data_IF_346786615161
#
_entry.id   IF_346786615161
#
_cell.length_a   1.000
_cell.length_b   1.000
_cell.length_c   1.000
_cell.angle_alpha   90.00
_cell.angle_beta   90.00
_cell.angle_gamma   90.00
#
_symmetry.space_group_name_H-M   'P 1'
#
loop_
_entity.id
_entity.type
_entity.pdbx_description
1 polymer ?
#
# COMPACT_ATOMS: atom_id res chain seq x y z
N UNK A 1 0.49 18.92 -17.82
CA UNK A 1 2.06 18.35 -17.70
C UNK A 1 2.10 17.19 -16.57
N UNK A 2 2.23 15.81 -17.02
CA UNK A 2 2.67 14.76 -16.09
C UNK A 2 3.48 15.25 -15.50
N UNK A 3 3.47 14.66 -14.13
CA UNK A 3 4.74 14.71 -13.01
C UNK A 3 6.02 14.47 -13.79
N UNK A 4 7.07 14.97 -13.47
CA UNK A 4 8.48 14.59 -14.13
C UNK A 4 9.00 12.84 -13.93
N UNK A 5 8.53 12.41 -12.74
CA UNK A 5 8.63 10.99 -11.96
C UNK A 5 8.12 10.19 -12.91
N UNK A 6 6.84 10.79 -14.07
CA UNK A 6 6.15 9.66 -14.84
C UNK A 6 7.06 9.33 -15.91
N UNK A 7 8.27 10.10 -16.27
CA UNK A 7 9.06 9.59 -17.81
C UNK A 7 9.16 8.47 -17.12
N UNK A 8 9.14 7.80 -18.47
CA UNK A 8 9.35 6.12 -18.49
C UNK A 8 11.11 5.98 -18.77
N UNK A 9 11.72 5.43 -18.18
CA UNK A 9 13.04 4.82 -18.04
C UNK A 9 13.03 4.09 -19.34
N UNK A 10 14.19 4.17 -20.24
CA UNK A 10 14.18 3.33 -21.19
C UNK A 10 14.64 1.82 -20.67
N UNK A 11 13.37 0.68 -20.33
CA UNK A 11 13.57 -0.57 -20.39
C UNK A 11 12.28 -1.01 -21.12
N UNK A 12 13.21 -2.25 -21.76
CA UNK A 12 12.59 -2.79 -22.92
C UNK A 12 10.89 -2.85 -22.54
N UNK A 13 9.75 -3.22 -23.62
CA UNK A 13 8.47 -3.52 -23.49
C UNK A 13 8.31 -4.87 -22.62
N UNK A 14 9.04 -5.74 -23.01
CA UNK A 14 8.55 -7.07 -22.12
C UNK A 14 9.15 -7.28 -20.81
N UNK A 15 9.79 -6.25 -20.03
CA UNK A 15 10.18 -6.03 -18.42
C UNK A 15 8.99 -5.63 -17.84
N UNK A 16 8.05 -4.43 -18.66
CA UNK A 16 6.60 -3.68 -18.54
C UNK A 16 5.73 -4.61 -18.06
N UNK A 17 5.22 -6.00 -18.38
CA UNK A 17 3.97 -6.53 -18.90
C UNK A 17 4.16 -7.89 -17.67
N UNK A 18 5.39 -8.16 -16.96
CA UNK A 18 5.74 -8.83 -16.31
C UNK A 18 6.05 -8.33 -14.33
N UNK A 19 6.27 -7.42 -14.56
CA UNK A 19 6.72 -7.52 -13.39
C UNK A 19 5.83 -5.66 -12.75
N UNK A 20 4.97 -5.30 -11.60
CA UNK A 20 4.95 -4.18 -11.32
C UNK A 20 5.40 -2.91 -11.28
N UNK A 21 5.13 -1.93 -11.30
CA UNK A 21 5.86 -1.00 -11.14
C UNK A 21 6.38 -0.85 -9.62
N UNK A 22 6.10 -1.16 -8.55
CA UNK A 22 5.92 -0.91 -7.40
C UNK A 22 7.20 -2.01 -6.91
N UNK A 23 7.65 -2.67 -7.66
CA UNK A 23 8.51 -3.91 -7.34
C UNK A 23 10.21 -3.45 -8.27
N UNK A 24 9.97 -2.59 -9.14
CA UNK A 24 10.74 -2.33 -9.67
C UNK A 24 12.18 -1.71 -8.61
N UNK A 25 12.84 -1.71 -8.37
CA UNK A 25 13.82 -0.87 -7.74
C UNK A 25 14.10 0.14 -8.05
N UNK A 26 13.62 1.20 -6.91
CA UNK A 26 13.59 2.63 -7.41
C UNK A 26 14.42 3.57 -6.31
N UNK A 27 14.47 3.05 -4.79
CA UNK A 27 14.63 4.13 -4.15
C UNK A 27 16.24 3.46 -3.62
N UNK A 28 16.93 3.25 -3.51
CA UNK A 28 18.70 2.64 -2.78
C UNK A 28 18.66 1.54 -3.17
N UNK A 29 18.15 1.22 -4.34
CA UNK A 29 18.35 -0.15 -4.45
C UNK A 29 16.35 -1.21 -3.89
N UNK A 30 15.64 -0.31 -3.14
CA UNK A 30 14.31 -1.46 -2.75
C UNK A 30 13.17 -0.66 -3.82
N UNK A 31 12.17 -0.85 -3.97
CA UNK A 31 10.83 -1.30 -4.52
C UNK A 31 10.10 -0.28 -3.79
N UNK A 32 9.42 0.27 -4.26
CA UNK A 32 8.13 1.46 -3.54
C UNK A 32 7.62 0.54 -2.45
N UNK A 33 7.22 -0.51 -3.13
CA UNK A 33 6.34 -1.73 -2.06
C UNK A 33 7.46 -1.88 -0.75
N UNK A 34 8.31 -2.04 -1.02
CA UNK A 34 9.58 -2.62 0.24
C UNK A 34 9.44 -1.32 1.30
N UNK A 35 10.07 -0.23 0.83
CA UNK A 35 9.66 0.92 1.05
C UNK A 35 7.92 1.66 1.88
N UNK A 36 7.00 1.01 1.59
CA UNK A 36 5.89 1.29 1.98
C UNK A 36 5.51 0.32 2.64
N UNK A 37 6.31 -0.62 3.13
CA UNK A 37 6.79 -1.88 3.99
C UNK A 37 7.26 -1.37 4.97
N UNK A 38 8.44 -0.98 5.14
CA UNK A 38 9.60 -1.30 5.99
C UNK A 38 8.83 0.94 6.96
N UNK A 39 7.98 1.79 6.37
CA UNK A 39 7.15 2.61 7.13
C UNK A 39 6.76 2.30 8.13
N UNK A 40 6.05 0.60 8.18
CA UNK A 40 5.08 0.35 9.02
C UNK A 40 6.20 -0.22 9.83
N UNK A 41 7.08 -0.51 10.14
CA UNK A 41 8.47 -1.02 11.08
C UNK A 41 8.01 -0.35 12.36
N UNK A 42 7.37 -0.64 13.47
CA UNK A 42 7.24 -0.35 15.22
C UNK A 42 5.84 0.17 15.03
N UNK A 43 5.39 0.09 14.33
CA UNK A 43 3.94 0.64 14.20
C UNK A 43 2.97 -0.05 14.55
N UNK A 44 2.75 -1.69 13.75
CA UNK A 44 2.11 -2.59 13.25
C UNK A 44 2.96 -3.57 13.47
N UNK A 45 2.56 -5.07 14.05
CA UNK A 45 3.01 -6.30 14.16
C UNK A 45 2.96 -6.72 12.99
N UNK A 46 3.89 -7.70 12.13
CA UNK A 46 4.38 -7.59 10.53
C UNK A 46 3.09 -8.75 10.20
N UNK A 47 2.59 -9.53 12.01
CA UNK A 47 1.22 -10.39 10.97
C UNK A 47 -0.26 -9.49 10.93
N UNK A 48 -0.29 -8.59 10.74
CA UNK A 48 -1.29 -7.64 10.63
C UNK A 48 -1.15 -6.53 9.68
N UNK A 49 -0.02 -6.51 8.86
CA UNK A 49 0.28 -6.38 7.63
C UNK A 49 -0.53 -7.16 6.37
N UNK A 50 -0.82 -6.78 5.23
CA UNK A 50 -1.60 -7.49 4.53
C UNK A 50 -1.12 -6.86 3.26
N UNK A 51 -0.91 -7.66 2.40
CA UNK A 51 -0.51 -7.17 1.00
C UNK A 51 -1.64 -7.42 -0.06
N UNK A 52 -2.95 -6.47 -0.58
CA UNK A 52 -3.34 -7.04 -1.62
C UNK A 52 -3.08 -6.32 -3.42
N UNK A 53 -2.76 -7.41 -3.89
CA UNK A 53 -2.44 -6.78 -5.21
C UNK A 53 -3.17 -8.02 -6.19
N UNK A 54 -2.95 -7.47 -7.60
CA UNK A 54 -3.42 -8.97 -8.56
C UNK A 54 -2.58 -9.91 -8.14
N UNK A 55 -3.35 -10.96 -8.20
CA UNK A 55 -3.25 -12.54 -8.19
C UNK A 55 -1.60 -13.20 -9.08
N UNK A 56 -1.67 -12.47 -10.33
CA UNK A 56 -0.52 -12.76 -11.37
C UNK A 56 0.78 -11.90 -10.69
N UNK A 57 0.64 -10.95 -9.55
CA UNK A 57 1.68 -10.74 -9.02
C UNK A 57 2.38 -11.19 -7.81
N UNK A 58 1.84 -12.45 -7.31
CA UNK A 58 1.82 -12.98 -5.78
C UNK A 58 3.49 -13.36 -5.99
N UNK A 59 3.95 -14.52 -6.77
CA UNK A 59 4.81 -14.73 -6.91
C UNK A 59 6.01 -13.89 -6.84
N UNK A 60 6.26 -13.07 -8.04
CA UNK A 60 7.31 -12.06 -7.71
C UNK A 60 6.91 -11.34 -6.67
N UNK A 61 5.76 -11.06 -5.78
CA UNK A 61 5.85 -9.99 -4.42
C UNK A 61 6.40 -10.86 -3.60
N UNK A 62 6.49 -11.88 -3.38
CA UNK A 62 6.42 -13.33 -2.86
C UNK A 62 7.82 -13.05 -2.23
N UNK A 63 8.37 -13.30 -3.18
CA UNK A 63 9.87 -13.61 -3.19
C UNK A 63 10.72 -11.88 -3.29
N UNK A 64 10.22 -11.31 -3.92
CA UNK A 64 11.37 -9.97 -4.17
C UNK A 64 11.11 -9.27 -3.20
N UNK A 65 9.99 -9.32 -2.05
CA UNK A 65 9.66 -7.96 -1.12
C UNK A 65 10.11 -9.08 0.32
N UNK A 66 11.11 -8.42 1.14
CA UNK A 66 10.83 -8.81 2.74
C UNK A 66 9.73 -8.66 3.76
N UNK A 67 9.63 -9.81 4.08
CA UNK A 67 8.15 -10.12 5.07
C UNK A 67 7.18 -9.93 4.64
N UNK A 68 6.78 -9.78 3.26
CA UNK A 68 5.55 -10.57 2.38
C UNK A 68 5.42 -11.95 2.71
N UNK A 69 3.98 -12.47 2.82
CA UNK A 69 4.12 -14.01 3.29
C UNK A 69 3.08 -14.06 3.18
N UNK A 70 2.40 -15.96 2.55
CA UNK A 70 1.67 -16.16 1.36
C UNK A 70 -0.47 -16.27 2.43
N UNK A 71 0.34 -16.08 3.34
CA UNK A 71 -1.34 -16.35 4.47
C UNK A 71 -1.72 -14.62 4.52
N UNK A 72 -1.03 -13.75 4.54
CA UNK A 72 -1.04 -12.08 4.35
C UNK A 72 -1.31 -11.56 2.74
N UNK A 73 -1.17 -12.70 2.09
CA UNK A 73 -1.34 -12.00 0.33
C UNK A 73 -2.81 -12.13 -0.16
N UNK A 74 -3.54 -10.89 -0.13
CA UNK A 74 -4.39 -10.53 -1.29
C UNK A 74 -4.91 -10.46 -2.55
N UNK A 75 -4.79 -11.75 -3.51
CA UNK A 75 -5.11 -11.97 -4.54
C UNK A 75 -5.89 -10.88 -5.45
N UNK A 76 -5.92 -9.80 -5.90
CA UNK A 76 -7.20 -9.88 -6.94
C UNK A 76 -7.25 -10.79 -8.03
N UNK A 77 -8.12 -11.25 -8.35
CA UNK A 77 -8.41 -12.48 -9.86
C UNK A 77 -8.48 -11.17 -10.97
N UNK A 78 -8.88 -10.15 -10.66
CA UNK A 78 -8.90 -9.53 -11.76
C UNK A 78 -9.16 -7.97 -11.33
N UNK A 79 -8.12 -6.47 -11.57
CA UNK A 79 -8.12 -5.25 -10.32
C UNK A 79 -9.41 -4.33 -11.16
N UNK A 80 -10.26 -4.35 -9.82
CA UNK A 80 -11.37 -3.72 -10.27
C UNK A 80 -11.95 -2.00 -9.56
N UNK A 81 -10.21 -1.64 -9.65
CA UNK A 81 -10.03 -0.43 -8.86
C UNK A 81 -10.13 -0.11 -7.31
N UNK A 82 -9.77 0.83 -6.38
CA UNK A 82 -9.59 1.02 -5.49
C UNK A 82 -10.47 0.60 -4.01
N UNK A 83 -12.32 0.89 -4.70
CA UNK A 83 -13.17 0.23 -3.34
C UNK A 83 -13.01 -1.43 -3.91
N UNK A 84 -12.95 -1.78 -4.72
CA UNK A 84 -13.17 -3.49 -4.34
C UNK A 84 -11.71 -4.07 -3.76
N UNK A 85 -10.70 -3.53 -3.80
CA UNK A 85 -9.68 -3.59 -3.30
C UNK A 85 -9.62 -4.13 -1.68
N UNK A 86 -10.21 -2.33 -1.21
CA UNK A 86 -10.42 -2.45 0.26
C UNK A 86 -11.72 -3.29 0.46
N UNK A 87 -12.57 -3.19 -0.59
CA UNK A 87 -14.20 -4.26 0.18
C UNK A 87 -13.75 -5.45 0.32
N UNK A 88 -12.85 -5.89 -0.45
CA UNK A 88 -12.49 -7.30 -0.39
C UNK A 88 -10.94 -7.97 0.67
N UNK A 89 -10.49 -7.08 0.98
CA UNK A 89 -9.55 -6.89 2.37
C UNK A 89 -10.55 -6.84 3.48
N UNK A 90 -11.35 -6.13 3.19
CA UNK A 90 -11.89 -5.77 4.79
C UNK A 90 -12.95 -7.25 4.98
N UNK A 91 -13.73 -7.78 3.83
CA UNK A 91 -14.18 -8.55 4.19
C UNK A 91 -13.14 -10.48 4.18
N UNK A 92 -11.94 -10.36 4.28
CA UNK A 92 -10.78 -11.27 4.66
C UNK A 92 -10.94 -11.32 5.88
N UNK A 93 -10.40 -9.95 6.42
CA UNK A 93 -9.55 -9.28 7.49
C UNK A 93 -10.93 -9.78 8.57
N UNK A 94 -12.48 -8.91 7.95
CA UNK A 94 -13.33 -9.16 9.10
C UNK A 94 -14.28 -10.15 9.57
N UNK A 95 -13.32 -11.47 9.12
CA UNK A 95 -14.15 -12.76 9.14
C UNK A 95 -12.67 -13.64 10.06
N UNK A 96 -11.77 -12.89 10.24
CA UNK A 96 -10.74 -13.41 10.99
C UNK A 96 -11.20 -12.52 12.65
N UNK A 97 -11.06 -10.99 12.27
CA UNK A 97 -11.28 -10.22 13.53
C UNK A 97 -12.60 -8.95 13.17
N UNK A 98 -13.31 -9.25 13.31
CA UNK A 98 -14.80 -8.35 12.95
C UNK A 98 -14.64 -7.11 13.73
N UNK A 99 -14.15 -6.73 14.58
CA UNK A 99 -14.12 -5.62 15.18
C UNK A 99 -12.38 -4.49 14.75
N UNK A 100 -11.68 -5.54 13.30
CA UNK A 100 -10.32 -4.45 13.12
C UNK A 100 -10.77 -3.61 12.55
N UNK A 101 -9.86 -2.43 13.28
CA UNK A 101 -9.61 -1.56 12.25
C UNK A 101 -8.47 -1.29 11.43
N UNK A 102 -9.25 -1.14 10.19
CA UNK A 102 -8.11 -1.10 9.09
C UNK A 102 -7.93 0.20 8.38
N UNK A 103 -6.52 0.07 8.27
CA UNK A 103 -5.64 1.14 7.52
C UNK A 103 -5.01 0.81 6.26
N UNK A 104 -5.78 1.61 5.24
CA UNK A 104 -4.94 1.15 3.81
C UNK A 104 -4.52 2.58 3.52
N UNK A 105 -3.15 1.65 2.57
CA UNK A 105 -2.22 2.55 2.50
C UNK A 105 -1.26 2.02 1.10
N UNK A 106 -1.22 3.49 0.01
CA UNK A 106 -0.87 3.05 -1.06
C UNK A 106 0.91 2.57 -1.14
N UNK A 107 1.17 2.07 -2.16
CA UNK A 107 2.71 1.49 -2.27
C UNK A 107 3.21 2.57 -3.00
N UNK A 108 2.81 3.33 -3.85
CA UNK A 108 3.53 4.70 -4.39
C UNK A 108 3.28 6.10 -3.89
N UNK A 109 3.29 5.99 -2.59
CA UNK A 109 3.63 7.40 -1.60
C UNK A 109 5.14 7.15 -1.17
N UNK A 110 5.97 8.05 -1.68
CA UNK A 110 7.32 8.14 -1.17
C UNK A 110 7.13 9.22 0.38
N UNK A 111 6.69 8.89 1.44
CA UNK A 111 6.76 9.50 3.25
C UNK A 111 7.93 9.64 3.17
N UNK A 112 8.32 10.56 3.43
CA UNK A 112 9.86 10.94 4.48
C UNK A 112 10.26 11.21 5.65
N UNK A 113 9.33 12.04 6.43
CA UNK A 113 9.26 12.11 7.64
C UNK A 113 8.03 10.32 8.23
N UNK A 114 9.05 9.70 8.53
CA UNK A 114 8.26 8.12 8.91
C UNK A 114 7.66 8.07 10.44
N UNK A 115 8.83 8.97 11.32
CA UNK A 115 7.91 9.15 12.64
C UNK A 115 6.57 9.94 12.64
N UNK A 116 6.94 11.33 12.16
CA UNK A 116 5.43 11.28 11.96
C UNK A 116 4.06 11.21 11.44
N UNK A 117 4.78 10.51 10.07
CA UNK A 117 3.88 9.32 9.12
C UNK A 117 3.19 8.35 10.43
N UNK A 118 3.73 8.01 11.33
CA UNK A 118 3.45 7.00 12.53
C UNK A 118 2.55 7.50 13.50
N UNK A 119 3.19 8.43 13.70
CA UNK A 119 2.26 9.53 14.79
C UNK A 119 0.76 9.72 14.21
N UNK A 120 0.46 9.94 13.32
CA UNK A 120 -0.51 10.67 12.52
C UNK A 120 -1.56 9.29 12.37
N UNK A 121 -1.07 8.28 12.03
CA UNK A 121 -1.64 6.96 11.40
C UNK A 121 -2.36 6.30 12.84
N UNK A 122 -1.00 6.46 14.06
CA UNK A 122 -1.79 6.10 15.22
C UNK A 122 -2.66 7.11 15.79
N UNK A 123 -2.84 8.07 15.88
CA UNK A 123 -4.33 8.54 16.02
C UNK A 123 -4.90 8.53 15.20
N UNK A 124 -5.40 8.03 14.31
CA UNK A 124 -6.13 7.70 13.28
C UNK A 124 -7.14 6.67 13.36
N UNK A 125 -6.21 5.58 13.86
CA UNK A 125 -6.44 4.22 14.56
C UNK A 125 -7.09 4.57 16.00
N UNK A 126 -6.56 5.27 16.88
CA UNK A 126 -7.42 5.96 18.35
C UNK A 126 -8.80 6.21 17.92
N UNK A 127 -8.93 7.31 16.75
CA UNK A 127 -10.15 7.86 16.47
C UNK A 127 -11.18 6.75 15.57
N UNK A 128 -10.70 6.00 15.13
CA UNK A 128 -11.81 4.98 14.96
C UNK A 128 -12.22 4.22 15.96
N UNK A 129 -11.42 3.21 16.82
CA UNK A 129 -11.59 2.80 18.22
C UNK A 129 -12.51 3.53 18.84
N UNK A 130 -12.00 4.42 19.15
CA UNK A 130 -13.20 5.48 20.02
C UNK A 130 -14.44 5.83 19.15
N UNK A 131 -14.15 5.72 17.89
CA UNK A 131 -15.78 6.02 16.88
C UNK A 131 -15.59 5.09 16.12
N UNK A 132 -16.42 3.85 16.50
CA UNK A 132 -16.20 2.62 15.62
C UNK A 132 -17.12 3.12 14.42
N UNK A 133 -18.51 4.06 14.34
CA UNK A 133 -18.92 4.63 12.79
C UNK A 133 -18.38 5.46 12.18
N UNK A 134 -17.04 5.55 12.17
CA UNK A 134 -16.04 7.08 11.54
C UNK A 134 -14.97 6.15 10.67
N UNK A 135 -15.57 7.36 9.40
CA UNK A 135 -14.38 6.91 8.39
C UNK A 135 -13.05 8.11 8.63
N UNK A 136 -11.89 7.68 8.69
CA UNK A 136 -10.46 8.50 9.16
C UNK A 136 -9.85 8.90 7.60
N UNK A 137 -9.75 9.76 6.93
CA UNK A 137 -8.93 9.96 5.57
C UNK A 137 -7.71 10.84 6.26
N UNK A 138 -6.71 10.90 5.71
CA UNK A 138 -5.50 11.39 5.44
C UNK A 138 -5.17 12.67 4.50
N UNK A 139 -5.72 13.87 4.33
CA UNK A 139 -5.19 15.00 3.72
C UNK A 139 -3.99 14.95 3.67
N UNK A 140 -3.01 15.23 2.48
CA UNK A 140 -2.17 15.67 2.05
C UNK A 140 -2.15 17.08 1.68
N UNK A 141 -1.33 17.71 2.07
CA UNK A 141 -1.08 19.60 1.59
C UNK A 141 -0.61 19.52 0.16
N UNK A 142 -1.34 19.57 -0.62
CA UNK A 142 -1.01 20.20 -2.06
C UNK A 142 -0.46 20.98 -2.14
N UNK A 143 1.08 20.71 -2.69
CA UNK A 143 2.39 21.45 -2.98
C UNK A 143 2.34 22.29 -4.53
N UNK A 144 1.73 21.25 -5.44
CA UNK A 144 1.03 22.15 -6.74
C UNK A 144 -0.42 21.96 -6.79
N UNK A 145 -0.63 22.60 -8.61
CA UNK A 145 -2.17 22.32 -9.19
C UNK A 145 -2.35 20.88 -9.67
N UNK A 146 -2.49 19.95 -9.10
CA UNK A 146 -2.96 18.66 -9.65
C UNK A 146 -4.35 18.64 -10.16
N UNK A 147 -4.74 17.96 -11.29
CA UNK A 147 -5.64 18.29 -12.50
C UNK A 147 -6.84 16.61 -12.52
N UNK A 148 -6.09 15.73 -12.12
CA UNK A 148 -5.71 14.53 -11.94
C UNK A 148 -6.80 13.63 -10.74
N UNK A 149 -7.71 14.54 -10.23
CA UNK A 149 -8.71 13.77 -8.71
C UNK A 149 -9.96 13.91 -9.37
#
# INVERSE_FOLDING_TARGET
MTPSWTRSLPGSALSRARLPKQLIPFIKGQSLLQVALDRMDGLLDASRIYICAGETHRDAILSGVKGAASDRFLGEPIGRDTLNAVGYAAAVIGRVDPEAVIGVFTADHLIKEIDRFQQIVTHGYELCESRPDTLVTFGIKPTEVATGY
#
